data_IF_943056191894
#
_entry.id   IF_943056191894
#
_cell.length_a   1.000
_cell.length_b   1.000
_cell.length_c   1.000
_cell.angle_alpha   90.00
_cell.angle_beta   90.00
_cell.angle_gamma   90.00
#
_symmetry.space_group_name_H-M   'P 1'
#
loop_
_entity.id
_entity.type
_entity.pdbx_description
1 polymer ?
#
# COMPACT_ATOMS: atom_id res chain seq x y z
N UNK A 1 -18.64 -13.64 -0.95
CA UNK A 1 -18.01 -12.27 -0.56
C UNK A 1 -18.92 -10.71 -1.08
N UNK A 2 -19.43 -11.36 -2.53
CA UNK A 2 -20.18 -9.99 -2.85
C UNK A 2 -21.16 -9.31 -1.95
N UNK A 3 -22.11 -9.92 -1.15
CA UNK A 3 -22.85 -8.40 -0.49
C UNK A 3 -22.74 -8.06 0.50
N UNK A 4 -21.70 -8.39 1.51
CA UNK A 4 -21.26 -7.68 2.42
C UNK A 4 -19.64 -7.23 2.50
N UNK A 5 -18.33 -6.96 1.69
CA UNK A 5 -16.80 -6.81 1.97
C UNK A 5 -16.84 -5.22 1.28
N UNK A 6 -17.38 -5.12 0.09
CA UNK A 6 -17.56 -3.87 0.09
C UNK A 6 -17.91 -2.64 1.12
N UNK A 7 -19.47 -3.21 1.70
CA UNK A 7 -20.36 -2.47 2.46
C UNK A 7 -19.62 -2.07 3.33
N UNK A 8 -19.17 -3.51 4.22
CA UNK A 8 -18.97 -2.95 5.46
C UNK A 8 -17.10 -2.84 5.83
N UNK A 9 -16.41 -3.25 4.32
CA UNK A 9 -14.94 -3.10 4.72
C UNK A 9 -14.79 -1.68 3.92
N UNK A 10 -15.54 -1.10 2.47
CA UNK A 10 -15.15 -0.16 2.12
C UNK A 10 -16.10 1.10 2.41
N UNK A 11 -17.44 0.65 2.21
CA UNK A 11 -18.65 1.68 2.27
C UNK A 11 -19.13 2.19 3.56
N UNK A 12 -18.76 1.14 4.89
CA UNK A 12 -19.27 1.70 5.99
C UNK A 12 -18.60 2.98 6.57
N UNK A 13 -18.83 4.02 7.52
CA UNK A 13 -18.96 5.01 8.23
C UNK A 13 -17.94 5.01 9.31
N UNK A 14 -18.24 3.74 10.30
CA UNK A 14 -17.35 3.77 11.33
C UNK A 14 -16.08 2.80 10.97
N UNK A 15 -15.12 3.48 11.84
CA UNK A 15 -13.65 2.51 11.36
C UNK A 15 -13.50 1.31 11.73
N UNK A 16 -14.65 0.80 13.16
CA UNK A 16 -14.40 -0.44 14.44
C UNK A 16 -15.17 -1.02 12.98
N UNK A 17 -15.88 -0.88 12.12
CA UNK A 17 -16.93 -2.07 11.55
C UNK A 17 -15.86 -2.29 10.62
N UNK A 18 -15.13 -1.15 9.76
CA UNK A 18 -14.33 -1.77 8.42
C UNK A 18 -12.94 -2.33 9.40
N UNK A 19 -12.77 -2.48 10.41
CA UNK A 19 -11.60 -3.34 11.37
C UNK A 19 -12.18 -4.83 11.17
N UNK A 20 -13.41 -4.69 11.76
CA UNK A 20 -14.19 -5.58 12.19
C UNK A 20 -14.77 -6.87 11.02
N UNK A 21 -14.67 -5.91 9.79
CA UNK A 21 -14.63 -6.77 8.76
C UNK A 21 -13.69 -7.30 8.08
N UNK A 22 -12.31 -6.60 8.11
CA UNK A 22 -11.19 -6.65 7.81
C UNK A 22 -10.44 -8.25 8.70
N UNK A 23 -10.86 -8.03 9.93
CA UNK A 23 -10.38 -9.32 10.76
C UNK A 23 -11.61 -10.35 10.01
N UNK A 24 -12.54 -10.43 10.10
CA UNK A 24 -13.80 -11.59 9.40
C UNK A 24 -13.39 -12.49 8.00
N UNK A 25 -12.60 -11.39 7.47
CA UNK A 25 -11.84 -12.13 6.30
C UNK A 25 -10.95 -12.70 6.48
N UNK A 26 -10.02 -12.37 7.32
CA UNK A 26 -8.68 -12.98 7.97
C UNK A 26 -9.21 -14.47 8.15
N UNK A 27 -10.53 -14.62 9.29
CA UNK A 27 -11.10 -15.62 10.00
C UNK A 27 -11.42 -16.36 8.55
N UNK A 28 -12.03 -16.33 7.71
CA UNK A 28 -12.50 -17.04 6.52
C UNK A 28 -10.86 -17.92 6.52
N UNK A 29 -10.20 -17.52 6.47
CA UNK A 29 -8.78 -18.03 6.17
C UNK A 29 -8.44 -19.67 6.92
N UNK A 30 -8.72 -21.26 6.72
CA UNK A 30 -8.82 -22.31 7.51
C UNK A 30 -7.23 -22.09 8.46
N UNK A 31 -6.41 -21.48 9.00
CA UNK A 31 -5.45 -21.52 9.47
C UNK A 31 -5.38 -20.63 10.83
N UNK A 32 -5.20 -21.58 11.88
CA UNK A 32 -4.86 -20.53 13.32
C UNK A 32 -3.78 -19.24 13.41
N UNK A 33 -2.38 -20.00 13.12
CA UNK A 33 -1.62 -19.14 12.72
C UNK A 33 -1.60 -17.92 11.85
N UNK A 34 -2.25 -18.31 11.03
CA UNK A 34 -2.47 -16.92 9.95
C UNK A 34 -3.72 -15.83 10.93
N UNK A 35 -4.71 -16.36 10.83
CA UNK A 35 -5.61 -15.64 12.26
C UNK A 35 -5.46 -14.93 13.47
N UNK A 36 -4.50 -15.70 13.75
CA UNK A 36 -3.60 -15.11 15.08
C UNK A 36 -2.47 -13.69 14.73
N UNK A 37 -1.71 -13.83 14.24
CA UNK A 37 -0.47 -13.39 13.33
C UNK A 37 -1.40 -11.86 12.96
N UNK A 38 -2.42 -11.92 12.02
CA UNK A 38 -2.88 -10.75 11.73
C UNK A 38 -3.20 -9.63 13.01
N UNK A 39 -3.74 -10.64 14.16
CA UNK A 39 -4.20 -9.46 15.34
C UNK A 39 -3.00 -9.52 16.39
N UNK A 40 -2.14 -10.06 16.20
CA UNK A 40 -1.01 -9.67 17.31
C UNK A 40 0.11 -8.62 16.45
N UNK A 41 -0.11 -8.65 14.84
CA UNK A 41 0.93 -7.56 14.11
C UNK A 41 -0.05 -6.30 14.47
N UNK A 42 0.91 -5.16 14.28
CA UNK A 42 0.58 -3.54 14.47
C UNK A 42 -0.31 -3.85 12.94
N UNK A 43 -1.50 -3.69 12.91
CA UNK A 43 -2.45 -3.64 11.65
C UNK A 43 -1.92 -4.22 10.93
N UNK A 44 -1.27 -5.16 10.44
CA UNK A 44 -1.32 -6.18 9.58
C UNK A 44 -0.31 -5.18 8.22
N UNK A 45 0.74 -4.42 9.13
CA UNK A 45 1.76 -3.50 8.17
C UNK A 45 2.71 -4.31 7.93
N UNK A 46 3.30 -5.53 7.83
CA UNK A 46 4.35 -6.43 7.62
C UNK A 46 3.85 -7.68 7.31
N UNK A 47 4.18 -8.15 5.74
CA UNK A 47 4.06 -9.57 5.39
C UNK A 47 4.35 -10.27 6.05
N UNK A 48 4.03 -11.15 6.85
CA UNK A 48 4.77 -12.06 7.18
C UNK A 48 5.17 -13.60 6.39
N UNK A 49 6.73 -13.25 5.62
CA UNK A 49 6.98 -14.07 5.25
C UNK A 49 6.96 -15.13 5.98
N UNK A 50 6.72 -16.52 4.89
CA UNK A 50 7.14 -17.67 5.53
C UNK A 50 5.98 -18.06 7.03
N UNK A 51 4.82 -18.32 6.77
CA UNK A 51 3.86 -19.04 7.16
C UNK A 51 4.00 -20.10 7.15
N UNK A 52 3.96 -21.39 7.39
CA UNK A 52 3.41 -22.30 7.22
C UNK A 52 2.15 -22.85 7.22
N UNK A 53 1.17 -22.85 5.87
CA UNK A 53 -0.11 -23.36 5.35
C UNK A 53 -0.54 -24.34 4.79
N UNK A 54 -1.20 -24.85 4.87
CA UNK A 54 -1.88 -25.79 4.17
C UNK A 54 -2.30 -25.20 2.99
N UNK A 55 -2.53 -26.46 1.88
CA UNK A 55 -2.83 -26.01 0.76
C UNK A 55 -4.60 -25.23 0.62
N UNK A 56 -5.09 -25.94 1.16
CA UNK A 56 -6.14 -25.65 1.80
C UNK A 56 -6.50 -23.80 2.26
N UNK A 57 -6.08 -23.75 3.25
CA UNK A 57 -5.84 -22.30 3.60
C UNK A 57 -5.03 -21.07 2.59
N UNK A 58 -4.15 -21.74 1.75
CA UNK A 58 -3.52 -20.95 0.86
C UNK A 58 -4.78 -20.35 -0.17
N UNK A 59 -5.21 -21.52 -1.06
CA UNK A 59 -6.54 -21.86 -1.38
C UNK A 59 -7.37 -20.69 -1.00
N UNK A 60 -8.01 -20.88 0.07
CA UNK A 60 -8.97 -19.52 0.67
C UNK A 60 -8.71 -18.37 0.55
N UNK A 61 -7.44 -18.03 1.19
CA UNK A 61 -6.85 -16.89 1.07
C UNK A 61 -6.32 -16.18 -0.13
N UNK A 62 -6.03 -17.37 -1.16
CA UNK A 62 -6.11 -16.59 -2.84
C UNK A 62 -7.48 -16.17 -3.18
N UNK A 63 -8.75 -16.70 -2.60
CA UNK A 63 -9.84 -16.59 -3.56
C UNK A 63 -10.19 -15.25 -2.42
N UNK A 64 -10.56 -15.08 -1.17
CA UNK A 64 -10.35 -13.52 -0.73
C UNK A 64 -9.23 -12.35 -1.33
N UNK A 65 -8.15 -12.69 -1.62
CA UNK A 65 -6.82 -11.82 -1.75
C UNK A 65 -7.68 -11.46 -3.63
N UNK A 66 -7.82 -12.60 -4.02
CA UNK A 66 -8.46 -11.96 -5.62
C UNK A 66 -9.45 -11.07 -5.41
N UNK A 67 -10.56 -11.43 -4.51
CA UNK A 67 -11.60 -10.78 -4.85
C UNK A 67 -11.66 -9.24 -4.25
N UNK A 68 -10.60 -8.92 -3.31
CA UNK A 68 -10.38 -7.84 -2.60
C UNK A 68 -9.20 -6.81 -3.83
N UNK A 69 -8.26 -7.63 -4.79
CA UNK A 69 -8.03 -7.10 -6.03
C UNK A 69 -8.56 -6.49 -6.90
N UNK A 70 -10.21 -7.17 -7.03
CA UNK A 70 -10.75 -6.75 -7.99
C UNK A 70 -11.92 -5.69 -7.58
N UNK A 71 -11.67 -5.43 -6.27
CA UNK A 71 -12.51 -4.58 -5.43
C UNK A 71 -11.69 -3.08 -6.01
N UNK A 72 -10.34 -3.22 -6.28
CA UNK A 72 -9.43 -1.49 -6.49
C UNK A 72 -10.66 -0.39 -6.74
N UNK A 73 -10.82 -1.00 -8.43
CA UNK A 73 -11.70 -0.44 -9.35
C UNK A 73 -13.07 0.30 -8.68
N UNK A 74 -13.51 -0.13 -7.54
CA UNK A 74 -14.89 0.69 -6.68
C UNK A 74 -14.25 1.22 -5.47
N UNK A 75 -12.93 0.45 -5.07
CA UNK A 75 -12.40 1.51 -4.10
C UNK A 75 -12.07 3.27 -4.08
N UNK A 76 -11.90 3.24 -5.57
CA UNK A 76 -11.84 4.62 -6.57
C UNK A 76 -13.08 5.60 -5.63
N UNK A 77 -14.23 4.96 -5.32
CA UNK A 77 -15.52 5.90 -4.88
C UNK A 77 -15.42 6.54 -3.32
N UNK A 78 -14.09 5.50 -2.69
CA UNK A 78 -13.37 6.38 -1.41
C UNK A 78 -12.46 7.05 -1.29
N UNK A 79 -11.69 7.11 -2.03
CA UNK A 79 -10.72 8.21 -2.09
C UNK A 79 -10.68 9.39 -1.95
N UNK A 80 -11.86 10.26 -2.09
CA UNK A 80 -12.35 11.82 -1.76
C UNK A 80 -12.38 11.40 -0.34
N UNK A 81 -11.44 12.58 -0.24
CA UNK A 81 -11.06 13.52 1.23
C UNK A 81 -12.05 14.42 1.96
N UNK A 82 -12.71 14.95 0.58
CA UNK A 82 -13.63 15.62 1.73
C UNK A 82 -15.04 14.97 2.31
N UNK A 83 -15.39 13.42 1.42
CA UNK A 83 -16.72 12.58 1.82
C UNK A 83 -16.03 11.50 2.88
N UNK A 84 -14.70 11.04 2.59
CA UNK A 84 -14.13 9.87 3.08
C UNK A 84 -13.33 10.06 4.28
N UNK A 85 -12.89 11.38 4.29
CA UNK A 85 -11.83 11.50 5.29
C UNK A 85 -10.39 10.71 4.86
N UNK A 86 -9.15 10.64 5.47
CA UNK A 86 -8.08 9.65 5.07
C UNK A 86 -7.42 8.61 5.44
N UNK A 87 -8.59 8.16 5.92
CA UNK A 87 -8.20 6.78 6.29
C UNK A 87 -9.60 5.98 6.58
N UNK A 88 -10.31 6.09 5.67
CA UNK A 88 -11.23 5.36 4.76
C UNK A 88 -11.23 4.03 4.23
N UNK A 89 -9.40 3.32 3.25
CA UNK A 89 -9.32 2.55 2.99
C UNK A 89 -8.01 1.87 3.54
N UNK A 90 -7.82 2.07 4.84
CA UNK A 90 -6.69 1.90 5.55
C UNK A 90 -6.37 0.07 5.80
N UNK A 91 -8.20 -0.77 6.19
CA UNK A 91 -8.05 -1.70 6.71
C UNK A 91 -8.18 -2.77 5.21
N UNK A 92 -8.79 -2.22 4.57
CA UNK A 92 -8.48 -2.65 2.92
C UNK A 92 -6.98 -2.80 2.15
N UNK A 93 -6.16 -1.91 2.40
CA UNK A 93 -5.24 -2.10 1.93
C UNK A 93 -4.19 -3.21 3.07
N UNK A 94 -4.38 -2.93 4.40
CA UNK A 94 -4.01 -3.64 5.22
C UNK A 94 -3.96 -5.28 5.19
N UNK A 95 -5.58 -5.77 4.92
CA UNK A 95 -5.53 -7.59 4.17
C UNK A 95 -4.89 -7.37 3.24
N UNK A 96 -5.01 -6.53 2.03
CA UNK A 96 -4.25 -7.05 0.49
C UNK A 96 -2.82 -6.88 1.15
N UNK A 97 -2.30 -6.31 2.01
CA UNK A 97 -0.33 -6.66 2.18
C UNK A 97 -0.36 -7.93 3.22
N UNK A 98 -1.34 -8.10 4.02
CA UNK A 98 -1.38 -9.37 4.85
C UNK A 98 -1.08 -10.54 4.09
N UNK A 99 -2.20 -10.52 3.09
CA UNK A 99 -2.14 -11.76 1.62
C UNK A 99 -0.74 -11.79 0.61
N UNK A 100 0.01 -11.08 1.08
CA UNK A 100 1.27 -11.50 -0.03
C UNK A 100 2.33 -12.00 0.81
N UNK A 101 1.77 -13.80 1.19
CA UNK A 101 2.71 -14.60 2.18
C UNK A 101 3.80 -14.75 1.00
N UNK A 102 3.73 -14.94 0.06
CA UNK A 102 5.11 -15.38 -0.82
C UNK A 102 4.60 -14.81 -2.35
N UNK A 103 5.52 -15.10 -3.90
CA UNK A 103 5.27 -14.76 -5.09
C UNK A 103 4.58 -15.11 -5.79
N UNK A 104 3.48 -16.02 -5.07
CA UNK A 104 2.40 -16.21 -6.16
C UNK A 104 1.32 -15.27 -5.89
N UNK A 105 0.94 -14.42 -4.96
CA UNK A 105 0.30 -13.72 -4.53
C UNK A 105 0.46 -12.36 -5.23
N UNK A 106 1.85 -11.85 -5.16
CA UNK A 106 2.49 -10.80 -6.04
C UNK A 106 2.39 -10.57 -7.40
N UNK A 107 2.35 -12.00 -8.49
CA UNK A 107 2.37 -12.13 -9.30
C UNK A 107 0.33 -12.02 -9.52
N UNK A 108 -0.59 -12.49 -8.54
CA UNK A 108 -1.90 -11.90 -8.89
C UNK A 108 -2.13 -10.74 -8.61
N UNK A 109 -1.53 -9.76 -8.53
CA UNK A 109 -1.60 -8.74 -8.25
C UNK A 109 -1.37 -7.90 -9.71
N UNK A 110 -0.01 -8.62 -10.63
CA UNK A 110 -0.10 -7.52 -11.63
C UNK A 110 -1.01 -7.14 -12.69
N UNK A 111 -2.34 -8.19 -12.94
CA UNK A 111 -3.06 -7.68 -14.01
C UNK A 111 -4.38 -6.24 -13.30
N UNK A 112 -3.62 -6.32 -11.95
CA UNK A 112 -4.76 -5.00 -11.47
C UNK A 112 -3.62 -3.58 -11.31
N UNK A 113 -2.68 -4.10 -11.56
CA UNK A 113 -1.46 -2.84 -11.37
C UNK A 113 -2.37 -1.48 -12.16
N UNK A 114 -3.17 -1.27 -13.49
CA UNK A 114 -3.83 0.13 -13.45
C UNK A 114 -4.64 0.55 -12.84
N UNK A 115 -5.71 -0.34 -12.23
CA UNK A 115 -6.68 -0.02 -11.35
C UNK A 115 -6.17 0.34 -9.79
N UNK A 116 -5.05 0.16 -9.40
CA UNK A 116 -4.28 0.71 -8.31
C UNK A 116 -3.57 2.30 -8.56
N UNK A 117 -2.85 2.41 -9.61
CA UNK A 117 -2.34 3.87 -9.88
C UNK A 117 -3.26 4.47 -9.99
N UNK A 118 -4.97 4.12 -10.78
CA UNK A 118 -5.92 4.62 -10.94
C UNK A 118 -6.53 5.62 -9.65
N UNK A 119 -6.38 4.65 -8.25
CA UNK A 119 -6.14 5.16 -7.08
C UNK A 119 -5.67 6.10 -6.42
N UNK A 120 -4.16 6.20 -7.11
CA UNK A 120 -3.55 6.56 -5.95
C UNK A 120 -3.16 8.33 -7.18
N UNK A 121 -3.05 7.91 -8.46
CA UNK A 121 -3.16 9.48 -9.18
C UNK A 121 -4.17 9.66 -10.05
N UNK A 122 -5.47 10.71 -9.74
CA UNK A 122 -5.36 11.66 -8.84
C UNK A 122 -5.36 11.57 -7.60
N UNK A 123 -6.17 10.74 -7.59
CA UNK A 123 -7.23 10.27 -6.46
C UNK A 123 -6.64 10.14 -4.91
N UNK A 124 -5.98 9.49 -4.60
CA UNK A 124 -4.58 9.88 -2.96
C UNK A 124 -3.62 11.14 -3.38
N UNK A 125 -3.32 11.06 -4.34
CA UNK A 125 -1.34 11.86 -4.39
C UNK A 125 -2.68 13.11 -4.24
N UNK A 126 -3.75 13.60 -4.66
CA UNK A 126 -4.08 14.72 -4.85
C UNK A 126 -5.21 15.14 -3.77
N UNK A 127 -5.80 16.35 -2.95
CA UNK A 127 -4.97 17.27 -2.82
C UNK A 127 -3.84 16.87 -2.20
N UNK A 128 -3.04 17.90 -1.72
CA UNK A 128 -1.14 17.76 -0.95
C UNK A 128 -1.49 17.21 0.46
N UNK A 129 -2.30 16.41 1.17
CA UNK A 129 -2.62 16.26 2.48
C UNK A 129 -1.29 15.78 3.04
N UNK A 130 -0.65 16.78 4.45
CA UNK A 130 0.68 15.93 5.30
C UNK A 130 0.25 14.40 5.65
N UNK A 131 -0.99 14.53 6.26
CA UNK A 131 -1.17 12.60 6.97
C UNK A 131 -2.29 12.17 6.31
N UNK A 132 -2.09 11.36 5.09
CA UNK A 132 -2.78 10.48 4.25
C UNK A 132 -3.23 8.62 4.62
N UNK A 133 -3.44 8.78 5.36
CA UNK A 133 -3.48 7.13 5.31
C UNK A 133 -4.09 6.02 4.76
N UNK A 134 -4.82 6.25 3.85
CA UNK A 134 -5.13 5.99 2.56
C UNK A 134 -4.16 5.48 1.59
N UNK A 135 -3.45 6.80 1.28
CA UNK A 135 -2.01 6.88 0.34
C UNK A 135 -0.72 6.31 1.30
N UNK A 136 -0.65 6.05 2.29
CA UNK A 136 0.28 5.21 3.55
C UNK A 136 0.23 4.00 3.10
N UNK A 137 -0.81 3.35 3.57
CA UNK A 137 -1.51 2.04 3.51
C UNK A 137 -1.43 1.35 1.93
N UNK A 138 -1.80 2.35 0.79
CA UNK A 138 -1.86 1.88 -0.69
C UNK A 138 -0.38 1.61 -1.09
N UNK A 139 0.58 2.98 -0.55
CA UNK A 139 2.28 2.74 -0.93
C UNK A 139 3.06 1.76 -0.14
N UNK A 140 2.07 0.94 0.92
CA UNK A 140 3.27 0.07 1.82
C UNK A 140 2.56 -1.33 0.85
N UNK A 141 0.88 -1.65 0.75
CA UNK A 141 0.86 -2.84 -0.28
C UNK A 141 1.46 -2.71 -1.41
N UNK A 142 2.16 -1.68 -2.48
CA UNK A 142 2.26 -1.23 -3.40
C UNK A 142 3.64 -2.04 -3.39
N UNK A 143 4.69 -1.17 -2.62
CA UNK A 143 5.99 -1.73 -2.19
C UNK A 143 5.87 -3.12 -1.98
N UNK A 144 5.47 -3.96 -1.13
CA UNK A 144 5.45 -5.26 -0.86
C UNK A 144 4.92 -6.31 -2.01
N UNK A 145 4.24 -5.54 -3.09
CA UNK A 145 3.97 -6.39 -4.16
C UNK A 145 5.37 -6.37 -5.03
N UNK A 146 6.23 -5.58 -5.18
CA UNK A 146 7.08 -5.34 -6.17
C UNK A 146 8.59 -5.97 -5.28
N UNK A 147 8.04 -5.75 -4.32
CA UNK A 147 9.89 -6.14 -3.30
C UNK A 147 10.01 -8.26 -3.49
N UNK A 148 11.15 -8.35 -4.21
CA UNK A 148 11.66 -9.55 -4.73
C UNK A 148 10.48 -10.42 -5.99
N UNK A 149 9.92 -9.06 -6.74
CA UNK A 149 8.82 -9.27 -7.79
C UNK A 149 9.04 -7.85 -8.61
N UNK A 150 10.36 -8.55 -9.94
CA UNK A 150 10.71 -7.59 -10.88
C UNK A 150 9.52 -7.67 -12.00
N UNK A 151 8.32 -8.65 -12.23
CA UNK A 151 7.80 -8.58 -13.02
C UNK A 151 6.89 -7.55 -12.71
N UNK A 152 6.65 -7.20 -11.29
CA UNK A 152 5.50 -5.71 -10.97
C UNK A 152 6.35 -4.73 -11.16
N UNK A 153 7.90 -4.80 -10.84
CA UNK A 153 8.29 -3.48 -10.92
C UNK A 153 8.71 -2.67 -12.25
N UNK A 154 8.53 -4.32 -13.48
CA UNK A 154 8.64 -4.07 -14.57
C UNK A 154 7.20 -3.29 -15.46
N UNK A 155 6.26 -3.07 -14.81
CA UNK A 155 5.19 -2.80 -14.72
C UNK A 155 5.18 -0.93 -15.19
N UNK A 156 5.65 -0.65 -13.83
CA UNK A 156 5.86 0.64 -13.25
C UNK A 156 6.98 1.56 -14.35
N UNK A 157 8.14 0.79 -14.39
CA UNK A 157 9.31 1.33 -15.32
C UNK A 157 8.94 1.60 -16.82
N UNK A 158 8.21 0.51 -17.28
CA UNK A 158 7.77 0.41 -18.60
C UNK A 158 6.32 1.09 -19.17
N UNK A 159 5.57 2.23 -18.22
CA UNK A 159 4.45 2.60 -17.87
C UNK A 159 4.77 4.64 -18.09
N UNK A 160 4.87 4.91 -18.94
CA UNK A 160 5.50 6.26 -19.06
C UNK A 160 4.46 7.18 -18.49
N UNK A 161 2.98 7.14 -18.50
CA UNK A 161 2.40 7.79 -17.41
C UNK A 161 2.37 7.53 -15.84
N UNK A 162 3.01 6.04 -15.62
CA UNK A 162 3.49 6.60 -14.26
C UNK A 162 5.01 6.72 -14.07
N UNK A 163 5.96 6.65 -14.45
CA UNK A 163 7.38 7.04 -14.35
C UNK A 163 7.31 8.42 -14.90
N UNK A 164 6.57 9.22 -14.94
CA UNK A 164 6.17 10.68 -15.38
C UNK A 164 6.00 11.35 -13.87
N UNK A 165 4.91 10.49 -13.25
CA UNK A 165 3.84 11.03 -12.08
C UNK A 165 4.48 10.30 -10.86
N UNK A 166 4.96 9.30 -10.78
CA UNK A 166 4.88 8.52 -9.61
C UNK A 166 6.62 9.81 -8.57
N UNK A 167 6.88 10.36 -8.49
CA UNK A 167 7.82 10.90 -7.89
C UNK A 167 7.19 12.47 -7.79
N UNK A 168 5.94 12.80 -8.18
CA UNK A 168 5.07 13.94 -7.66
C UNK A 168 4.16 13.61 -6.30
N UNK A 169 4.42 12.79 -5.46
CA UNK A 169 4.19 11.89 -4.08
C UNK A 169 4.39 13.35 -3.03
N UNK A 170 3.33 14.03 -2.53
CA UNK A 170 3.42 15.14 -1.52
C UNK A 170 3.96 15.11 -0.50
N UNK A 171 5.10 15.18 0.01
CA UNK A 171 5.60 15.12 1.71
C UNK A 171 5.49 16.41 2.15
N UNK A 172 5.42 16.43 3.19
CA UNK A 172 5.53 17.49 4.25
C UNK A 172 6.70 16.99 5.52
N UNK A 173 7.73 17.79 5.56
CA UNK A 173 9.05 17.68 6.51
C UNK A 173 9.02 18.54 7.61
N UNK A 174 8.05 18.50 8.39
CA UNK A 174 7.66 18.87 9.40
C UNK A 174 8.30 18.50 10.77
N UNK A 175 9.39 18.79 11.27
CA UNK A 175 10.18 17.32 11.67
C UNK A 175 9.95 18.06 13.28
N UNK A 176 9.19 18.73 13.63
CA UNK A 176 8.62 19.72 15.10
C UNK A 176 6.99 18.67 15.05
N UNK A 177 6.40 18.55 14.34
CA UNK A 177 5.21 18.34 14.26
C UNK A 177 5.15 16.52 14.16
N UNK A 178 4.95 15.89 15.77
CA UNK A 178 4.93 14.30 15.97
C UNK A 178 3.95 13.63 14.79
N UNK A 179 2.93 14.30 14.72
CA UNK A 179 2.01 13.37 13.71
C UNK A 179 3.19 13.30 12.51
N UNK A 180 3.22 14.28 11.65
CA UNK A 180 3.83 14.30 10.68
C UNK A 180 5.42 13.40 10.48
N UNK A 181 5.80 13.47 11.64
CA UNK A 181 7.13 12.56 11.90
C UNK A 181 6.80 10.73 11.74
N UNK A 182 5.75 10.47 12.84
CA UNK A 182 5.26 9.31 12.56
C UNK A 182 4.61 8.87 11.77
N UNK A 183 3.94 9.56 11.21
CA UNK A 183 3.42 9.51 9.17
C UNK A 183 4.74 9.37 8.55
N UNK A 184 5.47 9.67 8.52
CA UNK A 184 6.67 9.66 7.37
C UNK A 184 7.75 8.69 7.82
N UNK A 185 7.54 8.10 8.96
CA UNK A 185 8.50 6.90 9.89
C UNK A 185 8.07 5.74 8.83
N UNK A 186 6.45 5.67 8.84
CA UNK A 186 6.11 4.54 8.00
C UNK A 186 5.83 4.66 6.50
N UNK A 187 5.50 5.64 6.14
CA UNK A 187 5.26 6.23 4.74
C UNK A 187 6.80 6.08 4.01
N UNK A 188 7.50 6.86 4.47
CA UNK A 188 8.80 7.06 3.38
C UNK A 188 9.53 6.08 2.94
N UNK A 189 9.70 4.98 4.03
CA UNK A 189 10.32 3.64 3.60
C UNK A 189 9.70 3.09 2.76
N UNK A 190 8.58 2.54 2.30
CA UNK A 190 7.36 2.18 1.71
C UNK A 190 7.98 2.85 -0.06
N UNK A 191 7.40 4.49 0.36
CA UNK A 191 7.90 5.18 -0.82
C UNK A 191 8.83 5.12 -1.72
N UNK A 192 10.28 5.43 -1.08
CA UNK A 192 11.35 5.41 -1.54
C UNK A 192 11.99 4.24 -1.72
N UNK A 193 11.25 3.08 -1.03
CA UNK A 193 11.82 1.78 -1.51
C UNK A 193 11.12 1.45 -3.04
N UNK A 194 9.76 1.81 -3.16
CA UNK A 194 9.69 1.25 -4.29
C UNK A 194 10.26 2.29 -5.47
N UNK A 195 10.86 3.69 -5.56
CA UNK A 195 11.61 4.41 -5.67
C UNK A 195 12.87 3.87 -6.69
N UNK A 196 13.19 3.34 -5.55
CA UNK A 196 14.40 2.03 -5.34
C UNK A 196 14.47 1.00 -5.96
N UNK A 197 13.26 0.04 -5.96
CA UNK A 197 13.69 -0.72 -7.04
C UNK A 197 13.15 -0.63 -8.50
N UNK A 198 12.47 0.53 -8.48
CA UNK A 198 12.66 1.00 -10.18
C UNK A 198 13.87 1.44 -10.66
N UNK A 199 14.69 2.23 -9.76
CA UNK A 199 16.00 2.53 -10.28
C UNK A 199 17.00 1.55 -10.70
N UNK A 200 16.81 0.22 -9.81
CA UNK A 200 17.73 -0.86 -10.16
C UNK A 200 17.23 -1.36 -11.48
N UNK A 201 15.81 -1.53 -11.56
CA UNK A 201 15.43 -2.03 -12.95
C UNK A 201 15.55 -1.45 -14.12
N UNK A 202 15.87 -0.23 -13.93
CA UNK A 202 15.60 1.02 -15.03
C UNK A 202 16.37 2.07 -15.35
N UNK A 203 17.74 1.92 -15.50
CA UNK A 203 18.79 3.11 -15.58
C UNK A 203 17.78 4.26 -16.13
N UNK A 204 17.12 4.71 -17.48
CA UNK A 204 16.33 5.37 -17.74
C UNK A 204 15.69 6.17 -16.66
N UNK A 205 15.07 5.31 -16.09
CA UNK A 205 14.12 5.92 -15.04
C UNK A 205 15.03 6.38 -13.71
N UNK A 206 16.06 5.72 -13.22
CA UNK A 206 17.04 6.44 -12.17
C UNK A 206 17.90 8.22 -12.76
N UNK A 207 18.30 7.86 -14.07
CA UNK A 207 18.59 9.35 -14.11
C UNK A 207 17.92 10.24 -14.39
N UNK A 208 16.39 9.81 -15.01
CA UNK A 208 15.13 10.58 -14.62
C UNK A 208 15.06 11.09 -12.98
N UNK A 209 15.13 10.19 -12.29
CA UNK A 209 14.17 10.66 -10.97
C UNK A 209 15.92 11.43 -10.30
N UNK A 210 17.04 10.89 -10.36
CA UNK A 210 18.30 12.00 -9.80
C UNK A 210 18.22 13.60 -10.41
N UNK A 211 17.17 14.02 -11.30
CA UNK A 211 17.19 15.02 -11.62
C UNK A 211 15.57 15.78 -11.31
N UNK A 212 14.78 15.29 -10.45
CA UNK A 212 13.58 15.39 -9.88
C UNK A 212 13.63 16.23 -9.17
N UNK A 213 13.01 17.65 -9.16
CA UNK A 213 13.08 18.61 -7.77
C UNK A 213 12.61 17.69 -6.86
N UNK A 214 10.99 17.42 -6.70
CA UNK A 214 11.33 16.32 -5.31
C UNK A 214 11.92 15.55 -4.82
N UNK A 215 13.07 14.99 -5.51
CA UNK A 215 14.17 13.55 -5.38
C UNK A 215 15.20 14.59 -4.75
N UNK A 216 15.74 16.32 -4.94
CA UNK A 216 16.14 16.94 -4.52
C UNK A 216 15.84 17.75 -3.32
N UNK A 217 14.71 17.97 -3.20
CA UNK A 217 14.41 18.72 -1.91
C UNK A 217 14.10 17.60 -1.49
N UNK A 218 14.15 16.16 -1.29
CA UNK A 218 13.52 15.37 -0.08
C UNK A 218 15.59 15.06 0.38
N UNK A 219 16.57 15.08 -0.44
CA UNK A 219 18.10 14.69 -0.24
C UNK A 219 18.14 16.36 0.44
N UNK A 220 18.14 17.43 0.15
CA UNK A 220 18.09 18.59 1.41
C UNK A 220 17.07 18.57 2.77
N UNK A 221 15.72 18.37 2.98
CA UNK A 221 14.90 18.50 3.84
C UNK A 221 14.50 17.13 4.98
N UNK A 222 15.11 15.93 4.22
CA UNK A 222 14.73 14.91 4.81
C UNK A 222 15.59 14.09 5.44
N UNK A 223 16.73 13.66 4.52
CA UNK A 223 18.06 12.58 4.71
C UNK A 223 19.18 13.11 6.10
N UNK A 224 19.00 14.70 6.19
CA UNK A 224 19.64 15.38 7.41
C UNK A 224 19.12 14.85 8.82
N UNK A 225 17.46 14.39 8.37
CA UNK A 225 17.04 14.12 10.00
C UNK A 225 16.55 12.58 10.00
N UNK A 226 17.31 11.75 9.32
CA UNK A 226 17.31 10.11 9.08
C UNK A 226 17.12 9.66 10.69
N UNK A 227 17.32 10.05 11.27
CA UNK A 227 17.16 9.07 13.24
C UNK A 227 15.93 9.88 13.44
N UNK A 228 15.47 10.90 13.17
CA UNK A 228 13.61 10.70 13.04
C UNK A 228 12.97 9.64 12.34
N UNK A 229 13.28 9.20 11.51
CA UNK A 229 12.85 8.33 10.56
C UNK A 229 13.50 6.91 10.44
N UNK A 230 13.97 6.14 11.42
CA UNK A 230 14.59 5.17 11.70
C UNK A 230 13.13 4.46 12.16
N UNK A 231 12.57 2.93 11.66
CA UNK A 231 12.15 2.33 11.41
C UNK A 231 12.34 1.32 13.06
#
# INVERSE_FOLDING_TARGET
MDTWVEKFLLAHALQRVRNVAALLLVSLVPSSQFRQAFRSGRNGLAPHKELPMSSEAVSVMHQVYQFLLRLLKKAKLYVEPAVHGTAKLMYYFAVLTYCLVGKQEKLMFSPFFLDLWSLFQPGLSEPAIPVHHNKQTLLLFWYQACVDCPENVKLIVQNPHVTKNIAFNYILADHDDQDVVVFNRCMLPAYYGLLRLCCQQSRPFARQLAAHQNVQWAFKNITPYTTLYTA
#
